data_IF_657748225072
#
_entry.id   IF_657748225072
#
_cell.length_a   1.000
_cell.length_b   1.000
_cell.length_c   1.000
_cell.angle_alpha   90.00
_cell.angle_beta   90.00
_cell.angle_gamma   90.00
#
_symmetry.space_group_name_H-M   'P 1'
#
loop_
_entity.id
_entity.type
_entity.pdbx_description
1 polymer ?
#
# COMPACT_ATOMS: atom_id res chain seq x y z
N UNK A 1 2.77 36.73 -9.58
CA UNK A 1 3.39 36.61 -8.79
C UNK A 1 3.63 37.85 -7.88
N UNK A 2 3.67 39.23 -8.15
CA UNK A 2 4.20 40.43 -7.73
C UNK A 2 3.39 40.39 -6.38
N UNK A 3 2.05 40.51 -6.09
CA UNK A 3 1.35 41.31 -5.15
C UNK A 3 1.43 40.56 -4.00
N UNK A 4 1.87 39.42 -3.86
CA UNK A 4 1.81 38.55 -2.25
C UNK A 4 3.18 39.03 -1.47
N UNK A 5 4.09 39.55 -2.04
CA UNK A 5 5.39 39.52 -2.22
C UNK A 5 5.32 41.11 -0.98
N UNK A 6 4.29 41.78 -1.25
CA UNK A 6 3.67 43.18 -1.04
C UNK A 6 3.07 43.44 0.64
N UNK A 7 2.16 42.16 0.44
CA UNK A 7 1.68 42.38 1.79
C UNK A 7 2.02 41.69 3.29
N UNK A 8 1.13 42.84 4.05
CA UNK A 8 1.76 42.87 5.41
C UNK A 8 2.09 41.45 5.76
N UNK A 9 2.47 41.29 6.63
CA UNK A 9 2.56 39.81 7.70
C UNK A 9 1.69 39.56 8.18
N UNK A 10 0.29 40.46 8.73
CA UNK A 10 -0.68 40.18 9.04
C UNK A 10 -1.80 39.49 8.03
N UNK A 11 -1.50 40.31 7.16
CA UNK A 11 -2.81 39.91 6.09
C UNK A 11 -2.01 38.39 5.63
N UNK A 12 -0.58 37.90 5.23
CA UNK A 12 -0.11 36.19 5.62
C UNK A 12 -0.52 35.37 6.59
N UNK A 13 -0.56 35.87 7.64
CA UNK A 13 -1.05 35.22 9.01
C UNK A 13 -2.78 35.36 8.53
N UNK A 14 -3.83 36.29 8.35
CA UNK A 14 -4.99 35.71 8.14
C UNK A 14 -5.12 35.04 6.73
N UNK A 15 -4.26 35.13 5.52
CA UNK A 15 -4.76 33.87 4.63
C UNK A 15 -4.36 32.46 5.25
N UNK A 16 -3.23 32.25 6.03
CA UNK A 16 -2.66 31.09 6.47
C UNK A 16 -3.86 30.90 7.71
N UNK A 17 -4.53 31.60 8.51
CA UNK A 17 -5.73 31.34 9.41
C UNK A 17 -7.26 30.69 8.73
N UNK A 18 -7.17 31.21 7.17
CA UNK A 18 -8.36 30.97 6.36
C UNK A 18 -8.33 29.46 5.13
N UNK A 19 -7.21 29.47 5.85
CA UNK A 19 -6.91 27.46 4.69
C UNK A 19 -7.16 26.89 5.51
N UNK A 20 -8.33 25.73 4.80
CA UNK A 20 -9.06 24.30 5.36
C UNK A 20 -7.50 23.60 6.15
N UNK A 21 -7.71 23.37 7.47
CA UNK A 21 -6.85 22.78 7.96
C UNK A 21 -6.92 21.48 7.65
N UNK A 22 -7.51 21.24 6.98
CA UNK A 22 -7.52 19.75 6.30
C UNK A 22 -6.94 19.15 4.54
N UNK A 23 -6.52 20.70 4.53
CA UNK A 23 -6.12 20.47 2.59
C UNK A 23 -4.85 20.29 2.62
N UNK A 24 -3.88 19.88 2.51
CA UNK A 24 -2.63 19.29 2.41
C UNK A 24 -1.70 20.46 1.41
N UNK A 25 -2.89 20.50 0.27
CA UNK A 25 -2.25 20.71 -1.04
C UNK A 25 -1.96 22.31 -0.80
N UNK A 26 -2.81 22.93 -0.31
CA UNK A 26 -2.66 24.57 -0.09
C UNK A 26 -2.45 24.69 0.84
N UNK A 27 -1.61 24.10 1.80
CA UNK A 27 -0.99 24.19 3.09
C UNK A 27 0.61 24.04 2.18
N UNK A 28 0.69 23.17 1.73
CA UNK A 28 2.29 22.98 0.43
C UNK A 28 2.85 24.13 -0.02
N UNK A 29 1.42 24.43 -0.97
CA UNK A 29 1.52 25.42 -1.80
C UNK A 29 1.54 26.70 -1.49
N UNK A 30 0.86 27.38 0.13
CA UNK A 30 1.09 28.90 0.73
C UNK A 30 2.66 28.79 1.23
N UNK A 31 2.96 27.47 1.80
CA UNK A 31 4.21 27.33 2.29
C UNK A 31 5.27 27.72 1.14
N UNK A 32 5.25 27.06 0.09
CA UNK A 32 6.47 27.29 -1.35
C UNK A 32 6.37 28.05 -1.88
N UNK A 33 5.39 29.38 -1.40
CA UNK A 33 5.20 30.69 -2.33
C UNK A 33 6.75 31.60 -2.29
N UNK A 34 7.03 31.81 -0.79
CA UNK A 34 8.10 32.45 -0.85
C UNK A 34 8.50 32.59 0.84
N UNK A 35 9.88 33.20 1.30
CA UNK A 35 9.89 33.06 2.79
C UNK A 35 9.25 33.66 3.59
N UNK A 36 8.60 34.49 3.43
CA UNK A 36 7.88 34.90 4.43
C UNK A 36 6.52 34.17 4.27
N UNK A 37 5.76 33.64 3.88
CA UNK A 37 5.00 32.84 3.73
C UNK A 37 5.31 31.66 4.73
N UNK A 38 6.58 31.04 4.69
CA UNK A 38 7.47 30.25 5.35
C UNK A 38 7.33 30.32 6.96
N UNK A 39 7.97 31.38 6.89
CA UNK A 39 8.28 32.20 8.77
C UNK A 39 6.69 32.25 9.07
N UNK A 40 5.00 32.61 8.64
CA UNK A 40 3.78 32.30 9.04
C UNK A 40 3.89 30.96 9.79
N UNK A 41 4.82 30.06 9.04
CA UNK A 41 4.14 28.51 9.49
C UNK A 41 4.97 28.31 11.14
N UNK A 42 6.36 28.82 11.16
CA UNK A 42 7.14 29.09 12.38
C UNK A 42 6.20 29.50 13.50
N UNK A 43 5.42 30.22 13.55
CA UNK A 43 4.14 30.25 14.49
C UNK A 43 2.91 29.50 14.38
N UNK A 44 2.49 28.45 13.28
CA UNK A 44 1.58 27.66 13.74
C UNK A 44 1.98 26.89 14.99
N UNK A 45 0.40 26.02 15.26
CA UNK A 45 0.04 25.30 16.11
C UNK A 45 1.42 23.40 15.69
N UNK A 46 1.94 23.80 17.46
CA UNK A 46 2.43 22.19 16.86
C UNK A 46 1.89 21.26 16.46
N UNK A 47 2.90 20.71 15.50
CA UNK A 47 2.23 18.77 15.03
C UNK A 47 0.84 19.43 14.06
N UNK A 48 0.78 20.64 13.58
CA UNK A 48 0.30 21.21 12.34
C UNK A 48 0.51 20.02 11.18
N UNK A 49 1.98 19.67 10.76
CA UNK A 49 2.21 18.88 9.52
C UNK A 49 1.37 17.78 9.82
N UNK A 50 1.94 16.90 11.17
CA UNK A 50 0.93 15.49 11.70
C UNK A 50 -0.47 15.79 11.47
N UNK A 51 -1.29 16.76 11.55
CA UNK A 51 -2.82 16.91 11.38
C UNK A 51 -3.22 16.90 10.16
N UNK A 52 -2.29 17.71 9.20
CA UNK A 52 -2.78 17.65 7.80
C UNK A 52 -2.33 16.21 6.79
N UNK A 53 -1.60 15.89 7.65
CA UNK A 53 -0.80 14.31 6.47
C UNK A 53 -1.59 13.32 7.05
N UNK A 54 -2.37 13.43 8.89
CA UNK A 54 -3.48 12.49 8.80
C UNK A 54 -4.93 12.59 8.16
N UNK A 55 -5.22 13.94 8.71
CA UNK A 55 -6.76 14.29 7.62
C UNK A 55 -6.40 13.92 5.91
N UNK A 56 -5.66 13.70 5.65
CA UNK A 56 -5.76 13.47 3.97
C UNK A 56 -5.12 11.64 4.11
N UNK A 57 -5.17 10.82 5.41
CA UNK A 57 -5.33 9.72 5.03
C UNK A 57 -3.99 9.22 4.81
N UNK A 58 -3.26 9.99 5.76
CA UNK A 58 -1.93 9.44 5.56
C UNK A 58 -0.76 9.66 6.49
N UNK A 59 -0.28 8.09 6.66
CA UNK A 59 1.00 7.79 8.10
C UNK A 59 2.38 7.74 7.57
N UNK A 60 2.99 7.71 8.94
CA UNK A 60 4.29 7.66 8.55
C UNK A 60 4.47 5.91 8.11
N UNK A 61 5.42 5.39 7.79
CA UNK A 61 5.43 4.02 8.14
C UNK A 61 6.50 3.01 9.02
N UNK A 62 6.36 2.23 9.37
CA UNK A 62 6.28 1.47 10.80
C UNK A 62 8.45 1.78 10.59
N UNK A 63 9.24 1.73 9.95
CA UNK A 63 10.65 2.39 9.52
C UNK A 63 11.10 3.75 9.99
N UNK A 64 9.82 4.53 10.25
CA UNK A 64 10.16 5.95 10.07
C UNK A 64 10.19 6.66 11.79
N UNK A 65 10.77 7.29 12.21
CA UNK A 65 10.43 7.93 13.71
C UNK A 65 9.40 9.45 13.77
N UNK A 66 8.76 9.03 14.38
CA UNK A 66 7.87 10.37 14.74
C UNK A 66 8.21 11.65 15.10
N UNK A 67 8.63 12.61 13.97
CA UNK A 67 8.75 13.68 14.46
C UNK A 67 8.68 14.99 13.07
N UNK A 68 8.38 15.85 14.23
CA UNK A 68 7.75 16.99 13.34
C UNK A 68 8.66 17.18 11.90
N UNK A 69 9.97 17.51 12.08
CA UNK A 69 10.80 17.29 10.69
C UNK A 69 10.17 16.55 9.68
N UNK A 70 10.14 15.03 10.28
CA UNK A 70 9.31 13.93 9.39
C UNK A 70 8.03 13.96 8.81
N UNK A 71 7.32 14.69 8.94
CA UNK A 71 5.94 14.72 9.14
C UNK A 71 5.45 15.96 8.14
N UNK A 72 6.46 17.20 8.24
CA UNK A 72 6.84 18.25 7.55
C UNK A 72 7.55 17.46 5.71
N UNK A 73 8.48 16.57 6.18
CA UNK A 73 9.06 15.86 4.90
C UNK A 73 7.99 15.21 4.05
N UNK A 74 7.22 14.19 4.83
CA UNK A 74 5.86 13.44 4.08
C UNK A 74 4.84 14.12 3.31
N UNK A 75 4.25 15.54 4.01
CA UNK A 75 3.70 16.44 3.24
C UNK A 75 3.90 16.95 2.62
N UNK A 76 5.12 17.27 1.85
CA UNK A 76 6.37 17.62 0.97
C UNK A 76 5.99 16.80 -0.35
N UNK A 77 6.80 15.37 -0.11
CA UNK A 77 6.95 14.60 -0.56
C UNK A 77 5.27 13.90 -1.45
N UNK A 78 4.64 13.65 -0.57
CA UNK A 78 3.37 13.66 -1.02
C UNK A 78 2.38 14.16 -1.87
N UNK A 79 2.72 15.95 -1.51
CA UNK A 79 1.90 16.94 -2.16
C UNK A 79 2.55 17.10 -3.50
N UNK A 80 4.04 17.26 -3.76
CA UNK A 80 5.13 17.33 -4.85
C UNK A 80 4.55 16.02 -5.97
N UNK A 81 4.01 14.78 -5.32
CA UNK A 81 4.21 13.58 -6.04
C UNK A 81 2.61 13.99 -6.61
N UNK A 82 1.87 14.56 -5.61
CA UNK A 82 0.19 14.66 -6.06
C UNK A 82 -0.06 15.27 -7.40
N UNK A 83 1.02 16.52 -7.21
CA UNK A 83 0.94 17.22 -8.81
C UNK A 83 1.64 16.69 -10.11
N UNK A 84 2.23 15.48 -9.95
CA UNK A 84 3.20 15.08 -11.13
C UNK A 84 2.31 13.44 -11.25
N UNK A 85 1.80 13.33 -10.44
CA UNK A 85 1.11 11.88 -10.76
C UNK A 85 -0.12 11.92 -11.81
N UNK A 86 0.02 11.06 -12.78
CA UNK A 86 -0.94 11.01 -13.62
C UNK A 86 -1.77 9.85 -13.71
N UNK A 87 -1.69 8.95 -12.24
CA UNK A 87 -2.57 7.90 -12.36
C UNK A 87 -4.56 8.18 -11.05
N UNK A 88 -4.84 7.83 -11.72
CA UNK A 88 -6.43 8.28 -11.65
C UNK A 88 -6.32 8.11 -9.99
N UNK A 89 -5.72 6.57 -9.68
CA UNK A 89 -6.11 5.94 -8.35
C UNK A 89 -4.87 6.47 -7.51
N UNK A 90 -4.34 7.52 -7.85
CA UNK A 90 -2.95 8.15 -6.71
C UNK A 90 -3.73 9.59 -6.97
N UNK A 91 -1.90 10.17 -6.60
CA UNK A 91 -1.89 11.72 -7.05
C UNK A 91 -3.15 12.76 -6.19
N UNK A 92 -4.18 13.70 -6.53
CA UNK A 92 -4.57 14.45 -5.80
C UNK A 92 -5.88 13.77 -5.74
N UNK A 93 -6.49 13.02 -6.31
CA UNK A 93 -7.88 12.13 -6.18
C UNK A 93 -7.80 11.55 -5.48
N UNK A 94 -6.89 10.95 -5.04
CA UNK A 94 -6.30 9.62 -3.34
C UNK A 94 -6.59 10.81 -2.66
N UNK A 95 -5.87 11.85 -2.53
CA UNK A 95 -5.81 12.80 -1.04
C UNK A 95 -7.01 12.97 -0.75
N UNK A 96 -7.71 13.67 -2.05
CA UNK A 96 -9.17 13.95 -1.79
C UNK A 96 -10.22 13.02 -1.09
N UNK A 97 -10.13 11.86 -2.06
CA UNK A 97 -10.77 10.56 -1.76
C UNK A 97 -11.30 10.39 0.34
N UNK A 98 -9.12 10.11 0.48
CA UNK A 98 -8.95 9.95 1.45
C UNK A 98 -9.14 10.85 2.78
N UNK A 99 -9.29 12.45 2.21
CA UNK A 99 -9.81 13.24 3.11
C UNK A 99 -11.15 13.57 3.29
N UNK A 100 -12.13 12.79 2.48
CA UNK A 100 -13.45 12.70 2.49
C UNK A 100 -13.72 11.36 3.63
N UNK A 101 -13.21 10.34 2.94
CA UNK A 101 -13.50 9.31 3.79
C UNK A 101 -12.93 9.42 6.04
N UNK A 102 -11.80 10.27 5.53
CA UNK A 102 -11.43 10.59 7.10
C UNK A 102 -12.37 11.52 7.65
N UNK A 103 -13.02 12.59 7.09
CA UNK A 103 -13.91 13.53 7.47
C UNK A 103 -15.11 12.77 7.74
N UNK A 104 -15.62 12.26 6.91
CA UNK A 104 -17.27 10.87 7.34
C UNK A 104 -16.65 10.33 8.62
N UNK A 105 -15.64 9.73 8.68
CA UNK A 105 -15.66 9.06 9.58
C UNK A 105 -15.78 9.91 11.17
N UNK A 106 -14.79 11.24 10.65
CA UNK A 106 -14.93 12.03 12.34
C UNK A 106 -15.94 12.71 12.31
N UNK A 107 -17.49 12.63 11.82
CA UNK A 107 -18.25 13.39 11.71
C UNK A 107 -19.16 12.16 12.93
N UNK A 108 -19.09 11.16 11.20
CA UNK A 108 -19.42 9.48 12.42
C UNK A 108 -19.03 9.26 14.47
N UNK A 109 -18.04 9.63 14.20
CA UNK A 109 -16.58 9.34 15.70
C UNK A 109 -16.01 10.67 16.15
N UNK A 110 -16.60 11.35 16.49
CA UNK A 110 -15.72 12.80 16.93
C UNK A 110 -14.53 12.71 17.77
N UNK A 111 -14.84 11.82 18.74
CA UNK A 111 -13.90 11.16 19.72
C UNK A 111 -12.73 10.84 19.68
N UNK A 112 -12.70 10.75 17.89
CA UNK A 112 -11.73 9.57 17.38
C UNK A 112 -10.35 10.79 17.35
N UNK A 113 -8.78 10.21 18.10
CA UNK A 113 -7.90 10.37 18.16
C UNK A 113 -6.60 10.21 16.92
N UNK A 114 -7.45 9.37 16.01
CA UNK A 114 -6.69 8.55 15.28
C UNK A 114 -6.03 7.11 15.46
N UNK A 115 -6.15 7.19 16.81
CA UNK A 115 -5.55 5.55 16.54
C UNK A 115 -6.90 4.33 17.55
N UNK A 116 -7.06 3.49 17.14
CA UNK A 116 -7.42 2.91 18.19
C UNK A 116 -7.76 0.99 17.51
N UNK A 117 -7.71 0.55 18.79
CA UNK A 117 -7.41 -1.27 18.77
C UNK A 117 -8.75 -1.55 18.10
N UNK A 118 -8.13 -2.49 17.37
CA UNK A 118 -9.84 -3.23 16.21
C UNK A 118 -11.01 -3.11 16.72
N UNK A 119 -11.12 -3.98 18.12
CA UNK A 119 -11.82 -4.70 19.08
C UNK A 119 -12.94 -3.58 18.86
N UNK A 120 -12.87 -2.26 18.98
CA UNK A 120 -13.99 -1.49 18.91
C UNK A 120 -15.03 -1.18 17.68
N UNK A 121 -14.37 -1.27 16.57
CA UNK A 121 -14.19 -0.96 15.65
C UNK A 121 -15.51 -2.13 13.90
N UNK A 122 -15.06 -3.20 14.12
CA UNK A 122 -16.05 -4.10 13.29
C UNK A 122 -16.63 -3.82 12.48
N UNK A 123 -17.87 -2.95 12.47
CA UNK A 123 -18.74 -3.42 11.94
C UNK A 123 -18.59 -1.76 10.54
N UNK A 124 -17.48 -0.75 10.83
CA UNK A 124 -17.29 0.33 9.90
C UNK A 124 -15.60 0.05 9.61
N UNK A 125 -15.17 -0.86 9.98
CA UNK A 125 -13.61 -0.93 9.68
C UNK A 125 -13.61 -1.31 7.98
N UNK A 126 -12.88 -0.40 7.33
CA UNK A 126 -12.61 -0.77 5.52
C UNK A 126 -11.33 -0.75 5.41
N UNK A 127 -10.71 -1.71 4.26
CA UNK A 127 -9.45 -1.87 4.05
C UNK A 127 -9.67 -0.48 2.97
N UNK A 128 -8.26 -0.16 2.34
CA UNK A 128 -7.98 0.87 1.59
C UNK A 128 -8.37 0.37 -0.21
N UNK A 129 -9.00 1.29 -0.90
CA UNK A 129 -9.26 0.87 -2.11
C UNK A 129 -8.08 0.20 -2.74
N UNK A 130 -6.80 0.86 -2.38
CA UNK A 130 -5.65 0.83 -3.15
C UNK A 130 -5.77 -0.54 -3.07
N UNK A 131 -5.80 -1.63 -2.40
CA UNK A 131 -4.79 -2.68 -2.45
C UNK A 131 -5.69 -3.59 -3.43
N UNK A 132 -6.72 -3.23 -4.10
CA UNK A 132 -7.39 -3.72 -5.22
C UNK A 132 -6.13 -3.06 -6.72
N UNK A 133 -5.70 -1.81 -6.14
CA UNK A 133 -4.91 -1.82 -7.24
C UNK A 133 -3.61 -2.04 -7.50
N UNK A 134 -3.19 -2.78 -6.49
CA UNK A 134 -1.57 -3.40 -6.12
C UNK A 134 -1.63 -4.61 -7.03
N UNK A 135 -0.84 -4.39 -8.07
CA UNK A 135 -0.22 -5.63 -8.77
C UNK A 135 1.22 -6.14 -8.49
N UNK A 136 1.86 -7.39 -8.64
CA UNK A 136 3.29 -8.00 -8.53
C UNK A 136 4.06 -7.84 -9.59
N UNK A 137 5.09 -7.51 -9.65
CA UNK A 137 5.95 -8.08 -10.95
C UNK A 137 6.55 -9.53 -10.47
N UNK A 138 7.44 -9.99 -11.23
CA UNK A 138 8.38 -11.27 -11.38
C UNK A 138 9.65 -11.10 -10.78
N UNK A 139 10.10 -9.96 -10.15
CA UNK A 139 11.39 -9.70 -9.79
C UNK A 139 11.22 -10.13 -8.08
N UNK A 140 10.69 -11.23 -7.80
CA UNK A 140 10.57 -11.49 -6.33
C UNK A 140 12.34 -11.99 -6.30
N UNK A 141 12.58 -11.83 -5.21
CA UNK A 141 14.25 -12.54 -5.03
C UNK A 141 13.99 -13.73 -4.87
N UNK A 142 14.77 -14.89 -5.08
CA UNK A 142 14.67 -16.39 -4.66
C UNK A 142 15.23 -16.44 -3.13
N UNK A 143 14.16 -17.06 -2.60
CA UNK A 143 14.91 -17.30 -1.05
C UNK A 143 15.70 -17.75 -0.48
N UNK A 144 16.37 -18.46 -1.51
CA UNK A 144 18.02 -18.62 -1.05
C UNK A 144 19.09 -17.20 -1.61
N UNK A 145 18.32 -16.38 -1.66
CA UNK A 145 19.19 -15.14 -1.46
C UNK A 145 19.42 -14.79 -0.62
N UNK A 146 20.54 -15.01 0.21
CA UNK A 146 20.76 -15.06 1.65
C UNK A 146 21.28 -13.20 2.30
N UNK A 147 21.66 -12.47 0.98
CA UNK A 147 21.64 -11.26 1.31
C UNK A 147 20.17 -10.23 1.22
N UNK A 148 18.70 -10.63 0.92
CA UNK A 148 17.83 -10.21 0.93
C UNK A 148 17.53 -10.01 2.43
N UNK A 149 17.08 -8.92 3.05
CA UNK A 149 16.24 -8.26 4.44
C UNK A 149 15.25 -8.72 3.39
N UNK A 150 14.37 -9.78 3.48
CA UNK A 150 12.94 -10.03 3.54
C UNK A 150 12.00 -9.20 3.46
N UNK A 151 12.45 -7.81 4.41
CA UNK A 151 11.10 -7.08 4.99
C UNK A 151 10.80 -5.99 4.34
N UNK A 152 11.63 -6.20 2.77
CA UNK A 152 10.94 -4.88 1.23
C UNK A 152 11.24 -5.83 0.57
N UNK A 153 11.15 -7.06 -0.15
CA UNK A 153 11.10 -7.42 -1.30
C UNK A 153 9.54 -7.47 -1.62
N UNK A 154 8.45 -7.21 -1.37
CA UNK A 154 6.66 -7.29 -1.53
C UNK A 154 7.02 -5.64 -2.25
N UNK A 155 7.41 -4.74 -1.32
CA UNK A 155 7.31 -3.06 -1.44
C UNK A 155 7.95 -3.11 -2.96
N UNK A 156 9.16 -4.03 -3.46
CA UNK A 156 9.89 -3.76 -4.49
C UNK A 156 9.16 -4.24 -5.78
N UNK A 157 8.47 -5.23 -5.36
CA UNK A 157 7.96 -6.25 -6.45
C UNK A 157 6.68 -5.56 -6.81
N UNK A 158 6.25 -4.60 -5.80
CA UNK A 158 5.00 -4.12 -6.25
C UNK A 158 4.79 -3.17 -6.61
N UNK A 159 3.53 -2.90 -7.75
CA UNK A 159 3.06 -1.79 -8.93
C UNK A 159 1.67 -1.82 -8.84
N UNK A 160 1.20 -0.28 -9.19
CA UNK A 160 0.09 0.26 -9.71
C UNK A 160 -0.77 -0.50 -10.84
N UNK A 161 -1.57 -1.20 -10.97
CA UNK A 161 -2.17 -2.18 -12.06
C UNK A 161 -3.50 -0.21 -12.82
N UNK A 162 -3.69 -0.75 -13.69
CA UNK A 162 -2.89 -1.85 -15.02
C UNK A 162 -2.16 -0.54 -15.61
N UNK A 163 -2.32 0.85 -15.95
CA UNK A 163 -1.12 1.44 -16.58
C UNK A 163 -0.34 2.20 -16.17
N UNK A 164 -0.14 2.44 -14.61
CA UNK A 164 1.34 2.61 -14.61
C UNK A 164 2.19 1.12 -13.59
N UNK A 165 3.54 1.16 -14.51
CA UNK A 165 4.67 0.46 -14.38
C UNK A 165 5.17 0.90 -13.28
N UNK A 166 4.93 1.98 -12.73
CA UNK A 166 5.59 2.64 -11.98
C UNK A 166 5.42 1.92 -10.47
N UNK A 167 6.55 1.66 -9.92
CA UNK A 167 7.15 0.68 -8.95
C UNK A 167 6.75 2.06 -7.48
N UNK A 168 6.14 0.63 -6.64
CA UNK A 168 5.10 1.25 -5.30
C UNK A 168 6.23 1.85 -4.41
N UNK A 169 7.49 1.77 -4.62
CA UNK A 169 8.61 1.86 -3.59
C UNK A 169 8.89 3.23 -4.13
N UNK A 170 8.00 3.89 -5.53
CA UNK A 170 8.26 5.25 -5.76
C UNK A 170 7.02 6.08 -5.25
N UNK A 171 5.86 5.72 -5.08
CA UNK A 171 4.68 5.57 -4.83
C UNK A 171 4.23 6.84 -3.13
N UNK A 172 5.22 7.94 -2.82
CA UNK A 172 4.91 8.09 -1.41
C UNK A 172 3.24 8.46 -1.15
N UNK A 173 2.50 8.81 -1.85
CA UNK A 173 0.87 8.81 -1.46
C UNK A 173 0.20 6.91 -0.89
N UNK A 174 0.64 6.24 -1.87
CA UNK A 174 0.15 5.02 -1.96
C UNK A 174 1.04 4.42 -0.97
N UNK A 175 1.83 4.31 -0.50
CA UNK A 175 2.93 3.90 0.82
C UNK A 175 1.98 4.29 2.16
N UNK A 176 2.15 5.54 1.95
CA UNK A 176 1.70 6.53 3.19
C UNK A 176 0.26 6.02 3.09
N UNK A 177 -0.64 6.24 2.69
CA UNK A 177 -2.04 5.89 2.88
C UNK A 177 -2.01 4.43 3.74
N UNK A 178 -3.27 5.21 4.49
CA UNK A 178 -3.82 3.92 6.08
C UNK A 178 -4.23 2.56 5.27
N UNK A 179 -3.37 1.57 5.41
CA UNK A 179 -4.29 0.31 4.87
C UNK A 179 -5.78 0.04 5.36
N UNK A 180 -6.26 0.92 6.51
CA UNK A 180 -7.63 0.67 6.74
C UNK A 180 -8.38 2.01 7.17
N UNK A 181 -9.30 2.30 7.55
CA UNK A 181 -10.22 3.23 7.36
C UNK A 181 -11.17 3.00 8.24
N UNK A 182 -11.56 3.00 9.78
CA UNK A 182 -10.09 3.98 10.43
C UNK A 182 -8.61 3.02 10.48
N UNK A 183 -7.73 4.08 10.81
CA UNK A 183 -6.41 3.60 10.25
C UNK A 183 -6.31 2.73 11.69
N UNK A 184 -5.53 1.11 11.81
CA UNK A 184 -5.90 0.42 13.07
C UNK A 184 -4.32 0.42 13.35
N UNK A 185 -3.60 0.79 15.17
CA UNK A 185 -2.37 0.62 15.41
C UNK A 185 -1.71 -1.35 14.51
N UNK A 186 -2.87 -2.59 14.86
CA UNK A 186 -2.21 -3.70 14.16
C UNK A 186 -3.24 -4.20 13.35
N UNK A 187 -3.12 -4.21 12.31
CA UNK A 187 -3.83 -4.94 11.17
C UNK A 187 -3.56 -6.21 10.77
N UNK A 188 -3.93 -7.67 11.19
CA UNK A 188 -3.40 -8.84 11.08
C UNK A 188 -4.28 -9.39 9.83
N UNK A 189 -3.53 -9.98 8.75
CA UNK A 189 -3.89 -10.24 7.47
C UNK A 189 -3.95 -11.72 7.66
N UNK A 190 -4.89 -12.06 7.59
CA UNK A 190 -4.73 -13.39 7.88
C UNK A 190 -5.58 -14.57 6.24
N UNK A 191 -5.14 -15.93 6.47
CA UNK A 191 -5.36 -16.62 5.30
C UNK A 191 -4.98 -15.77 4.00
N UNK A 192 -4.22 -15.78 3.75
CA UNK A 192 -3.17 -15.51 2.14
C UNK A 192 -2.98 -17.27 2.26
N UNK A 193 -4.06 -17.56 1.17
CA UNK A 193 -3.83 -18.90 0.74
C UNK A 193 -3.70 -20.23 1.53
N UNK A 194 -4.46 -20.25 2.98
CA UNK A 194 -4.19 -21.27 4.11
C UNK A 194 -2.12 -20.91 4.36
N UNK A 195 -1.08 -19.88 4.15
CA UNK A 195 -0.22 -19.38 4.72
C UNK A 195 -0.55 -18.58 6.07
N UNK A 196 0.43 -18.73 7.32
CA UNK A 196 0.45 -18.18 8.91
C UNK A 196 -0.15 -16.81 8.39
N UNK A 197 -0.39 -16.34 9.39
CA UNK A 197 -1.53 -14.80 9.45
C UNK A 197 0.30 -13.89 9.25
N UNK A 198 -0.02 -12.85 9.45
CA UNK A 198 0.92 -11.35 8.89
C UNK A 198 0.19 -10.72 9.81
N UNK A 199 1.17 -9.95 10.57
CA UNK A 199 0.61 -8.69 11.38
C UNK A 199 1.46 -7.40 10.86
N UNK A 200 0.62 -6.52 10.21
CA UNK A 200 1.31 -4.70 10.25
C UNK A 200 1.26 -4.43 11.17
N UNK A 201 2.64 -4.01 12.27
CA UNK A 201 2.37 -3.10 13.73
C UNK A 201 2.77 -1.47 13.58
N UNK A 202 1.59 -0.55 13.69
CA UNK A 202 2.31 1.07 13.57
C UNK A 202 1.41 1.54 14.44
N UNK A 203 1.95 2.20 15.50
CA UNK A 203 1.10 2.93 16.31
C UNK A 203 0.74 4.14 15.98
N UNK A 204 1.42 4.48 14.88
CA UNK A 204 0.55 5.74 14.28
C UNK A 204 -0.81 5.50 13.14
N UNK A 205 -0.85 3.88 13.38
CA UNK A 205 -1.36 3.73 12.26
C UNK A 205 -0.83 2.66 11.35
N UNK A 206 -1.33 1.81 10.53
CA UNK A 206 -0.67 0.91 9.67
C UNK A 206 -1.19 1.50 8.46
N UNK A 207 -0.03 1.14 7.43
CA UNK A 207 0.25 2.13 5.89
C UNK A 207 0.04 0.54 5.40
N UNK A 208 -0.13 0.96 3.89
CA UNK A 208 0.01 -0.01 2.76
C UNK A 208 1.73 -0.48 2.90
N UNK A 209 2.51 0.30 3.21
CA UNK A 209 3.54 0.08 3.16
C UNK A 209 3.79 -1.44 4.00
N UNK A 210 3.22 -1.00 5.50
CA UNK A 210 3.26 -1.94 6.32
C UNK A 210 2.82 -3.01 6.58
N UNK A 211 1.94 -3.10 5.69
CA UNK A 211 0.82 -4.16 5.20
C UNK A 211 2.41 -5.18 3.97
N UNK A 212 2.04 -4.73 3.24
CA UNK A 212 3.26 -5.23 2.08
C UNK A 212 4.48 -5.56 2.85
N UNK A 213 4.94 -4.92 4.01
CA UNK A 213 6.26 -5.37 4.91
C UNK A 213 6.04 -6.59 5.44
N UNK A 214 4.92 -6.71 6.05
CA UNK A 214 4.25 -7.75 7.06
C UNK A 214 4.18 -8.84 6.01
N UNK A 215 3.51 -8.71 4.86
CA UNK A 215 3.05 -9.91 3.86
C UNK A 215 4.47 -10.15 3.08
N UNK A 216 5.48 -9.29 3.42
CA UNK A 216 6.78 -10.13 2.78
C UNK A 216 7.84 -11.05 3.15
N UNK A 217 7.50 -11.47 4.65
CA UNK A 217 7.59 -12.38 5.38
C UNK A 217 7.51 -13.93 5.03
N UNK A 218 5.49 -13.87 4.24
CA UNK A 218 5.25 -14.60 4.03
C UNK A 218 5.05 -15.10 2.68
N UNK A 219 5.40 -14.01 1.73
CA UNK A 219 5.87 -13.98 -0.09
C UNK A 219 7.11 -14.96 0.02
N UNK A 220 8.13 -14.73 0.51
CA UNK A 220 9.17 -15.39 0.14
C UNK A 220 9.14 -16.86 0.66
N UNK A 221 8.35 -17.43 1.12
CA UNK A 221 8.48 -18.70 1.68
C UNK A 221 8.13 -19.80 0.82
N UNK A 222 8.36 -21.02 0.53
CA UNK A 222 8.18 -22.18 -0.10
C UNK A 222 6.64 -22.66 -0.06
N UNK A 223 6.48 -23.09 -1.07
CA UNK A 223 4.63 -23.82 -0.87
C UNK A 223 4.90 -25.25 -0.41
N UNK A 224 3.82 -25.39 0.21
CA UNK A 224 3.85 -26.90 0.30
C UNK A 224 2.53 -27.43 -0.11
N UNK A 225 2.59 -28.79 -0.54
CA UNK A 225 1.83 -29.42 -1.29
C UNK A 225 0.49 -29.15 -0.80
N UNK A 226 0.37 -29.44 0.44
CA UNK A 226 -1.29 -29.15 1.60
C UNK A 226 -1.40 -27.66 1.24
N UNK A 227 -0.38 -26.78 1.01
CA UNK A 227 -1.06 -25.30 1.32
C UNK A 227 -1.68 -25.16 -0.61
N UNK A 228 -1.06 -25.68 -1.53
CA UNK A 228 -1.47 -25.58 -2.85
C UNK A 228 -2.12 -26.70 -3.09
N UNK A 229 -2.67 -27.32 -2.19
CA UNK A 229 -4.16 -28.30 -2.46
C UNK A 229 -5.34 -27.50 -1.80
N UNK A 230 -5.10 -26.88 -1.21
CA UNK A 230 -6.29 -25.42 -0.37
C UNK A 230 -6.04 -24.54 -1.27
N UNK A 231 -5.15 -24.44 -2.46
CA UNK A 231 -5.41 -23.26 -2.67
C UNK A 231 -6.12 -23.76 -4.07
N UNK A 232 -5.39 -25.12 -4.53
CA UNK A 232 -6.12 -25.56 -5.83
C UNK A 232 -7.63 -25.98 -5.54
N UNK A 233 -7.98 -26.80 -4.10
CA UNK A 233 -9.64 -26.35 -3.56
C UNK A 233 -10.29 -24.97 -3.71
N UNK A 234 -9.53 -24.09 -3.48
CA UNK A 234 -10.03 -22.73 -3.55
C UNK A 234 -10.38 -22.45 -5.09
N UNK A 235 -9.40 -22.72 -5.93
CA UNK A 235 -9.76 -22.44 -7.14
C UNK A 235 -10.65 -22.83 -8.01
N UNK A 236 -10.48 -23.96 -7.91
CA UNK A 236 -10.74 -25.57 -8.42
C UNK A 236 -12.39 -25.70 -9.14
N UNK A 237 -13.39 -24.74 -8.82
CA UNK A 237 -14.49 -24.53 -9.36
C UNK A 237 -14.71 -23.75 -10.67
N UNK A 238 -13.91 -22.41 -10.55
CA UNK A 238 -13.75 -21.55 -11.33
C UNK A 238 -12.98 -21.42 -12.77
N UNK A 239 -11.45 -22.46 -12.94
CA UNK A 239 -11.10 -23.00 -14.09
C UNK A 239 -9.52 -21.88 -14.00
N UNK A 240 -9.61 -21.05 -13.07
CA UNK A 240 -7.93 -20.36 -12.75
C UNK A 240 -6.78 -20.75 -13.80
N UNK A 241 -6.84 -22.26 -14.08
CA UNK A 241 -5.90 -22.64 -14.43
C UNK A 241 -6.06 -23.37 -15.86
N UNK A 242 -5.36 -22.61 -17.24
CA UNK A 242 -5.35 -23.75 -18.16
C UNK A 242 -5.52 -25.04 -17.84
N UNK A 243 -6.70 -25.70 -18.77
CA UNK A 243 -6.66 -26.69 -18.85
C UNK A 243 -5.91 -27.98 -19.38
N UNK A 244 -4.93 -27.73 -19.97
CA UNK A 244 -3.86 -28.40 -20.56
C UNK A 244 -2.65 -28.01 -19.37
N UNK A 245 -2.52 -27.49 -18.48
CA UNK A 245 -1.70 -27.07 -17.32
C UNK A 245 -1.74 -28.43 -16.58
N UNK A 246 -0.81 -29.39 -16.01
CA UNK A 246 -1.25 -30.74 -15.33
C UNK A 246 -0.38 -30.31 -14.04
N UNK A 247 -0.97 -30.59 -13.31
CA UNK A 247 -0.47 -30.28 -11.39
C UNK A 247 0.92 -30.36 -11.67
N UNK A 248 2.09 -31.08 -12.36
CA UNK A 248 3.28 -30.51 -12.20
C UNK A 248 3.62 -29.28 -12.31
N UNK A 249 3.04 -28.53 -13.58
CA UNK A 249 3.37 -27.14 -14.28
C UNK A 249 2.90 -26.56 -13.02
N UNK A 250 1.56 -26.84 -12.72
CA UNK A 250 0.75 -25.44 -11.54
C UNK A 250 2.45 -25.26 -10.83
N UNK A 251 2.50 -26.83 -10.11
CA UNK A 251 3.72 -26.65 -9.45
C UNK A 251 4.83 -26.22 -9.23
N UNK A 252 5.17 -26.19 -10.69
CA UNK A 252 6.49 -25.68 -11.41
C UNK A 252 6.20 -24.12 -11.23
N UNK A 253 5.35 -23.57 -11.20
CA UNK A 253 5.30 -22.01 -11.58
C UNK A 253 4.27 -21.36 -10.29
N UNK A 254 4.09 -22.18 -9.43
CA UNK A 254 3.61 -21.59 -7.72
C UNK A 254 4.90 -22.19 -6.91
N UNK A 255 6.26 -22.49 -7.21
CA UNK A 255 6.71 -23.02 -6.27
C UNK A 255 7.37 -22.18 -4.61
N UNK A 256 7.02 -20.72 -4.66
CA UNK A 256 6.48 -20.26 -3.92
C UNK A 256 6.03 -19.05 -3.69
N UNK A 257 5.21 -18.32 -2.97
CA UNK A 257 3.83 -17.41 -2.05
C UNK A 257 3.64 -16.49 -3.10
N UNK A 258 5.07 -15.84 -3.14
CA UNK A 258 5.14 -14.53 -4.38
C UNK A 258 4.89 -15.12 -5.69
N UNK A 259 4.84 -16.42 -5.97
CA UNK A 259 4.67 -16.43 -7.36
C UNK A 259 3.15 -16.05 -7.52
N UNK A 260 2.40 -17.07 -6.67
CA UNK A 260 1.21 -16.97 -6.62
C UNK A 260 0.64 -15.65 -6.98
N UNK A 261 1.18 -14.67 -6.45
CA UNK A 261 0.23 -13.09 -6.69
C UNK A 261 0.95 -12.75 -8.87
N UNK A 262 1.62 -13.64 -8.76
CA UNK A 262 1.82 -14.07 -10.50
C UNK A 262 1.06 -14.50 -11.36
N UNK A 263 0.41 -15.20 -10.47
CA UNK A 263 -0.95 -16.57 -11.25
C UNK A 263 -2.42 -15.60 -10.95
N UNK A 264 -2.18 -14.83 -10.04
CA UNK A 264 -3.91 -14.33 -9.40
C UNK A 264 -3.96 -12.71 -9.63
N UNK A 265 -5.28 -12.11 -9.91
CA UNK A 265 -5.03 -10.87 -9.80
C UNK A 265 -5.33 -10.57 -8.33
N UNK A 266 -4.88 -10.15 -7.47
CA UNK A 266 -5.00 -9.40 -6.19
C UNK A 266 -6.01 -7.93 -5.92
N UNK A 267 -7.22 -8.85 -5.40
CA UNK A 267 -8.47 -7.85 -5.54
C UNK A 267 -8.87 -7.09 -4.48
N UNK A 268 -7.94 -7.24 -3.59
CA UNK A 268 -7.47 -6.74 -2.09
C UNK A 268 -7.62 -7.45 -0.90
N UNK A 269 -8.23 -6.72 0.13
CA UNK A 269 -8.31 -7.08 1.55
C UNK A 269 -9.62 -7.17 1.78
N UNK A 270 -10.14 -8.12 2.60
CA UNK A 270 -11.95 -8.35 3.23
C UNK A 270 -11.90 -8.52 4.31
N UNK A 271 -12.37 -7.27 5.20
CA UNK A 271 -12.45 -8.06 6.82
C UNK A 271 -13.53 -9.04 6.91
N UNK A 272 -12.60 -10.48 7.33
CA UNK A 272 -13.57 -11.59 8.15
C UNK A 272 -13.25 -11.82 9.78
N UNK A 273 -14.08 -11.54 10.25
CA UNK A 273 -14.53 -11.37 12.11
C UNK A 273 -13.93 -10.62 12.59
N UNK A 274 -12.52 -10.54 12.51
CA UNK A 274 -11.32 -9.80 13.29
C UNK A 274 -10.20 -9.74 12.78
N UNK A 275 -10.32 -10.28 11.16
CA UNK A 275 -8.71 -10.52 10.72
C UNK A 275 -8.82 -9.74 8.69
N UNK A 276 -7.90 -9.36 8.52
CA UNK A 276 -8.53 -9.13 6.88
C UNK A 276 -7.43 -10.29 5.92
N UNK A 277 -8.88 -10.86 5.24
CA UNK A 277 -8.14 -12.04 4.16
C UNK A 277 -8.16 -11.66 2.88
N UNK A 278 -6.98 -11.97 2.26
CA UNK A 278 -6.79 -11.56 0.77
C UNK A 278 -7.66 -12.35 0.24
N UNK A 279 -8.29 -11.24 -1.02
CA UNK A 279 -8.92 -11.47 -2.23
C UNK A 279 -8.49 -11.70 -3.59
N UNK A 280 -8.54 -13.11 -4.33
CA UNK A 280 -8.04 -13.13 -5.26
C UNK A 280 -8.87 -13.21 -6.63
N UNK A 281 -8.68 -12.91 -7.82
CA UNK A 281 -9.59 -13.01 -8.75
C UNK A 281 -8.37 -13.35 -9.65
N UNK A 282 -9.72 -14.19 -11.09
CA UNK A 282 -8.46 -15.08 -11.90
C UNK A 282 -7.79 -14.30 -12.78
N UNK A 283 -6.63 -14.39 -13.01
CA UNK A 283 -5.95 -13.85 -14.13
C UNK A 283 -5.70 -14.52 -15.52
N UNK A 284 -5.94 -14.15 -16.49
CA UNK A 284 -5.67 -14.41 -17.87
C UNK A 284 -3.97 -15.27 -17.81
N UNK A 285 -3.53 -16.05 -17.50
CA UNK A 285 -2.53 -16.80 -17.92
C UNK A 285 -2.46 -17.25 -19.49
N UNK A 286 -0.85 -17.02 -19.83
CA UNK A 286 -0.73 -17.39 -20.88
C UNK A 286 -0.89 -18.62 -21.58
N UNK A 287 -0.78 -19.45 -22.56
CA UNK A 287 -1.57 -20.57 -23.17
C UNK A 287 -0.69 -21.22 -22.26
N UNK A 288 0.70 -21.76 -22.61
CA UNK A 288 1.65 -22.48 -22.02
C UNK A 288 2.62 -22.15 -20.60
N UNK A 289 2.48 -23.33 -19.84
CA UNK A 289 2.99 -22.83 -18.94
C UNK A 289 4.84 -22.70 -18.84
N UNK A 290 5.58 -23.08 -20.21
CA UNK A 290 6.89 -22.56 -20.85
C UNK A 290 6.44 -20.83 -20.96
N UNK A 291 5.67 -20.34 -21.65
CA UNK A 291 5.56 -19.39 -22.28
C UNK A 291 5.32 -17.99 -20.82
N UNK A 292 5.03 -18.57 -20.02
CA UNK A 292 5.28 -17.91 -18.57
C UNK A 292 6.26 -17.92 -17.76
N UNK A 293 6.59 -19.02 -18.13
CA UNK A 293 8.20 -19.27 -17.16
C UNK A 293 8.69 -18.47 -17.70
N UNK A 294 9.21 -18.54 -19.18
CA UNK A 294 10.18 -17.91 -20.11
C UNK A 294 9.70 -16.29 -20.32
N UNK A 295 8.50 -15.51 -19.89
CA UNK A 295 8.24 -14.43 -19.31
C UNK A 295 8.04 -13.75 -18.60
N UNK A 296 8.39 -14.73 -17.13
CA UNK A 296 9.01 -14.23 -15.69
C UNK A 296 10.06 -14.79 -15.57
N UNK A 297 11.09 -15.21 -15.78
CA UNK A 297 11.99 -16.08 -15.08
C UNK A 297 13.07 -15.91 -16.56
N UNK A 298 13.09 -15.65 -17.90
CA UNK A 298 13.60 -15.65 -18.89
C UNK A 298 13.98 -16.86 -18.92
N UNK A 299 15.43 -16.67 -19.96
CA UNK A 299 16.72 -18.17 -20.34
C UNK A 299 17.16 -18.94 -19.20
N UNK A 300 16.94 -17.90 -18.11
CA UNK A 300 17.31 -18.86 -16.48
C UNK A 300 16.58 -19.84 -15.95
N UNK A 301 15.93 -20.54 -16.55
CA UNK A 301 14.89 -21.83 -16.19
C UNK A 301 15.77 -23.25 -16.35
N UNK A 302 16.58 -23.44 -15.94
CA UNK A 302 16.93 -24.65 -16.40
C UNK A 302 16.15 -25.69 -16.93
N UNK A 303 16.65 -26.22 -18.22
CA UNK A 303 16.06 -27.20 -18.93
C UNK A 303 16.49 -28.30 -18.43
N UNK A 304 16.78 -28.61 -17.46
CA UNK A 304 17.44 -29.75 -16.62
C UNK A 304 15.82 -30.90 -16.30
N UNK A 305 16.42 -31.68 -17.03
CA UNK A 305 15.18 -32.55 -16.39
C UNK A 305 15.22 -32.49 -14.69
N UNK A 306 14.50 -32.11 -13.94
CA UNK A 306 14.58 -32.11 -12.47
C UNK A 306 13.90 -33.72 -11.96
N UNK A 307 14.44 -34.41 -12.03
CA UNK A 307 14.38 -36.21 -11.40
C UNK A 307 13.82 -35.51 -9.94
N UNK A 308 12.77 -35.30 -9.97
CA UNK A 308 11.97 -34.66 -8.29
C UNK A 308 11.62 -36.55 -8.15
N UNK A 309 12.44 -37.77 -7.08
CA UNK A 309 11.83 -38.77 -6.94
C UNK A 309 12.12 -38.62 -5.23
#
# INVERSE_FOLDING_TARGET
MGRLRDLPNELLLLILAHLDDTDLLQHVCYFKLCARTRACFARAAPGLWRRLVRANGLGLNCLEKATEKKWKKVAFECAEHAWACDDPECGVDRLEENRETIKEMQEYWPEWDHSVDAVDLYWNLRPTSLFAQIGFNDRWPHPDADTITLSSAAVKCAFLKPNNRDLMEHHPIALRTFATIPPLESLVIDDVGSWPSVTAKNAGGATVHDALIAMSGVIGKDMTCTQLDKLMAWCGEDGYFPTDWSFRDILSATSFVGTWFQLTDWEGLELDSSSFICQFGSKRLPYTVREHLESHYGHRYPTGDYDWM
#
